data_IF_240472984083
#
_entry.id   IF_240472984083
#
_cell.length_a   1.000
_cell.length_b   1.000
_cell.length_c   1.000
_cell.angle_alpha   90.00
_cell.angle_beta   90.00
_cell.angle_gamma   90.00
#
_symmetry.space_group_name_H-M   'P 1'
#
loop_
_entity.id
_entity.type
_entity.pdbx_description
1 polymer ?
#
# COMPACT_ATOMS: atom_id res chain seq x y z
N UNK A 1 19.30 19.33 8.49
CA UNK A 1 18.29 20.99 8.18
C UNK A 1 16.84 20.08 8.86
N UNK A 2 16.54 21.23 9.78
CA UNK A 2 15.16 20.76 10.50
C UNK A 2 13.79 20.76 8.69
N UNK A 3 13.21 19.81 9.11
CA UNK A 3 11.90 19.96 7.84
C UNK A 3 10.65 20.16 8.44
N UNK A 4 9.92 20.94 7.88
CA UNK A 4 8.60 20.97 8.05
C UNK A 4 7.79 20.80 6.74
N UNK A 5 6.89 19.28 6.99
CA UNK A 5 6.40 18.75 6.29
C UNK A 5 4.75 19.25 5.98
N UNK A 6 4.39 19.33 4.77
CA UNK A 6 3.29 19.40 4.59
C UNK A 6 2.21 18.92 3.29
N UNK A 7 1.95 17.31 3.46
CA UNK A 7 1.37 16.85 2.79
C UNK A 7 0.58 17.04 1.36
N UNK A 8 0.11 17.17 0.41
CA UNK A 8 -0.94 17.32 -0.70
C UNK A 8 -1.84 16.11 -0.98
N UNK A 9 -1.54 15.14 -0.80
CA UNK A 9 -1.23 14.18 -1.11
C UNK A 9 -2.13 13.00 0.10
N UNK A 10 -3.28 11.98 0.34
CA UNK A 10 -3.65 11.28 1.31
C UNK A 10 -2.91 9.92 0.81
N UNK A 11 -2.11 9.99 1.05
CA UNK A 11 -1.39 8.22 0.98
C UNK A 11 -0.02 7.94 1.26
N UNK A 12 1.39 8.53 0.92
CA UNK A 12 2.61 8.01 1.34
C UNK A 12 2.98 8.48 2.55
N UNK A 13 2.56 9.28 3.74
CA UNK A 13 2.64 9.37 4.72
C UNK A 13 4.13 9.97 4.88
N UNK A 14 4.89 10.22 4.07
CA UNK A 14 5.92 10.53 4.25
C UNK A 14 6.35 11.66 5.35
N UNK A 15 5.40 12.20 5.20
CA UNK A 15 5.60 13.75 6.58
C UNK A 15 6.27 12.81 7.80
N UNK A 16 5.71 11.74 8.12
CA UNK A 16 5.47 10.99 9.73
C UNK A 16 6.96 9.72 9.64
N UNK A 17 7.45 9.37 8.38
CA UNK A 17 8.38 7.98 8.22
C UNK A 17 9.60 8.54 8.17
N UNK A 18 10.77 7.41 8.68
CA UNK A 18 12.01 7.69 8.69
C UNK A 18 12.68 7.05 7.52
N UNK A 19 12.13 7.28 6.16
CA UNK A 19 12.19 6.62 4.73
C UNK A 19 12.15 7.48 4.10
N UNK A 20 12.86 7.58 2.82
CA UNK A 20 12.87 8.58 1.46
C UNK A 20 13.09 7.46 0.72
N UNK A 21 12.74 7.20 -0.78
CA UNK A 21 12.76 6.48 -2.22
C UNK A 21 13.62 7.52 -2.54
N UNK A 22 14.66 7.02 -3.74
CA UNK A 22 15.29 7.86 -4.69
C UNK A 22 15.83 6.78 -6.11
N UNK A 23 14.96 7.76 -7.51
CA UNK A 23 15.36 6.61 -8.25
C UNK A 23 17.42 6.96 -8.73
N UNK A 24 17.45 5.62 -9.22
CA UNK A 24 19.19 5.96 -9.57
C UNK A 24 18.84 5.55 -10.75
N UNK A 25 19.43 6.23 -12.09
CA UNK A 25 18.35 6.57 -13.29
C UNK A 25 19.88 5.59 -13.72
N UNK A 26 21.11 5.40 -13.57
CA UNK A 26 22.08 4.67 -14.11
C UNK A 26 22.05 3.20 -13.66
N UNK A 27 21.40 2.81 -12.75
CA UNK A 27 21.24 1.53 -12.22
C UNK A 27 19.85 1.30 -12.74
N UNK A 28 19.22 1.95 -12.86
CA UNK A 28 17.61 1.92 -12.98
C UNK A 28 16.79 1.10 -11.91
N UNK A 29 16.93 1.76 -11.04
CA UNK A 29 16.21 1.19 -10.06
C UNK A 29 15.82 2.30 -8.81
N UNK A 30 14.96 1.99 -7.75
CA UNK A 30 14.74 2.73 -7.05
C UNK A 30 15.19 2.27 -5.49
N UNK A 31 15.99 3.10 -4.54
CA UNK A 31 16.70 2.46 -3.39
C UNK A 31 15.99 3.08 -2.40
N UNK A 32 15.86 2.71 -1.36
CA UNK A 32 14.49 3.13 -0.19
C UNK A 32 16.04 3.33 1.10
N UNK A 33 16.07 4.53 1.52
CA UNK A 33 17.08 5.07 2.53
C UNK A 33 16.20 5.12 3.45
N UNK A 34 16.77 4.62 5.14
CA UNK A 34 16.10 4.04 6.35
C UNK A 34 17.22 5.34 7.12
N UNK A 35 16.74 6.38 7.77
CA UNK A 35 17.56 7.28 8.64
C UNK A 35 16.57 7.64 9.58
N UNK A 36 16.43 7.35 11.16
CA UNK A 36 15.83 8.53 12.10
C UNK A 36 16.17 10.05 12.39
N UNK A 37 17.32 10.20 11.60
CA UNK A 37 17.61 12.02 11.35
C UNK A 37 16.79 12.37 10.48
N UNK A 38 16.17 11.80 9.32
CA UNK A 38 15.18 12.74 8.27
C UNK A 38 13.57 12.52 9.03
N UNK A 39 12.99 12.45 9.68
CA UNK A 39 12.30 12.49 10.39
C UNK A 39 11.95 14.06 10.25
N UNK A 40 10.70 14.64 10.25
CA UNK A 40 10.24 16.04 9.65
C UNK A 40 10.01 16.59 11.48
N UNK A 41 10.34 17.66 12.12
CA UNK A 41 10.06 18.17 13.26
C UNK A 41 8.48 18.57 13.16
N UNK A 42 7.60 18.91 11.86
CA UNK A 42 6.68 19.41 12.21
C UNK A 42 5.58 18.69 11.24
N UNK A 43 5.02 18.21 11.18
CA UNK A 43 3.87 17.75 9.89
C UNK A 43 2.38 18.52 10.08
N UNK A 44 2.08 19.48 9.19
CA UNK A 44 0.91 19.71 8.94
C UNK A 44 -0.11 19.05 8.00
N UNK A 45 -1.03 18.43 8.80
CA UNK A 45 -1.91 17.09 7.59
C UNK A 45 -3.17 18.45 7.72
N UNK A 46 -3.49 18.63 6.52
CA UNK A 46 -4.05 19.59 6.26
C UNK A 46 -5.11 18.98 5.20
N UNK A 47 -6.24 18.75 5.01
CA UNK A 47 -7.21 18.50 4.00
C UNK A 47 -7.72 18.91 2.91
N UNK A 48 -7.38 20.46 3.22
CA UNK A 48 -7.50 21.75 2.31
C UNK A 48 -6.58 21.60 1.22
N UNK A 49 -5.06 20.95 1.71
CA UNK A 49 -4.00 20.51 0.46
C UNK A 49 -4.18 19.83 -0.02
N UNK A 50 -4.87 18.77 -0.14
CA UNK A 50 -5.43 17.79 -0.41
C UNK A 50 -6.72 17.62 -1.53
N UNK A 51 -7.76 18.53 -1.23
CA UNK A 51 -8.55 18.89 -1.77
C UNK A 51 -8.62 19.06 -3.37
N UNK A 52 -7.84 20.19 -3.91
CA UNK A 52 -7.50 19.67 -5.73
C UNK A 52 -6.85 18.34 -6.25
N UNK A 53 -6.88 17.59 -5.29
CA UNK A 53 -6.11 16.43 -6.18
C UNK A 53 -7.11 15.83 -7.30
N UNK A 54 -7.09 15.54 -8.19
CA UNK A 54 -8.19 14.56 -8.85
C UNK A 54 -8.62 13.50 -8.99
N UNK A 55 -9.90 13.21 -8.80
CA UNK A 55 -9.99 11.83 -8.35
C UNK A 55 -9.18 10.32 -8.72
N UNK A 56 -8.88 10.60 -9.91
CA UNK A 56 -8.00 9.00 -10.36
C UNK A 56 -6.74 9.34 -9.71
N UNK A 57 -6.30 10.42 -8.81
CA UNK A 57 -4.95 10.60 -8.02
C UNK A 57 -5.37 10.30 -6.55
N UNK A 58 -6.61 10.88 -5.94
CA UNK A 58 -7.33 10.53 -5.17
C UNK A 58 -7.29 9.16 -4.23
N UNK A 59 -7.59 8.41 -5.80
CA UNK A 59 -8.21 6.99 -5.85
C UNK A 59 -6.68 5.91 -5.64
N UNK A 60 -5.60 6.70 -6.07
CA UNK A 60 -4.32 5.86 -6.47
C UNK A 60 -3.89 6.40 -5.17
N UNK A 61 -3.85 7.32 -4.76
CA UNK A 61 -2.82 7.78 -3.20
C UNK A 61 -3.62 6.92 -2.20
N UNK A 62 -5.01 7.09 -2.36
CA UNK A 62 -5.69 6.30 -1.20
C UNK A 62 -5.81 4.29 -0.65
N UNK A 63 -5.56 3.98 -2.03
CA UNK A 63 -5.45 2.70 -2.17
C UNK A 63 -3.90 2.48 -1.41
N UNK A 64 -2.99 3.25 -2.01
CA UNK A 64 -1.52 3.29 -1.71
C UNK A 64 -1.74 2.97 -0.16
N UNK A 65 -1.89 4.16 0.37
CA UNK A 65 -2.38 4.36 2.15
C UNK A 65 -3.02 2.98 2.78
N UNK A 66 -4.15 2.64 1.74
CA UNK A 66 -4.64 1.02 2.20
C UNK A 66 -3.51 0.29 2.51
N UNK A 67 -2.59 0.24 1.31
CA UNK A 67 -1.26 -0.89 1.42
C UNK A 67 -0.62 -0.87 2.56
N UNK A 68 -0.27 0.67 2.62
CA UNK A 68 0.60 0.47 3.88
C UNK A 68 0.27 0.26 5.31
N UNK A 69 -1.14 0.16 5.66
CA UNK A 69 -1.61 0.05 6.85
C UNK A 69 -2.32 -1.65 6.61
N UNK A 70 -2.42 -2.53 5.28
CA UNK A 70 -2.33 -3.95 5.17
C UNK A 70 -1.26 -4.79 5.44
N UNK A 71 0.21 -4.35 4.36
CA UNK A 71 1.24 -4.85 4.32
C UNK A 71 1.97 -4.63 6.31
N UNK A 72 1.72 -3.35 6.76
CA UNK A 72 2.05 -3.15 7.84
C UNK A 72 1.61 -4.28 9.22
N UNK A 73 0.49 -4.02 8.70
CA UNK A 73 -0.67 -4.88 9.85
C UNK A 73 -0.19 -6.51 9.86
N UNK A 74 0.36 -6.60 8.34
CA UNK A 74 0.79 -8.09 8.28
C UNK A 74 2.58 -8.51 7.98
N UNK A 75 3.16 -7.53 8.02
CA UNK A 75 4.61 -7.79 8.28
C UNK A 75 5.16 -8.30 9.40
N UNK A 76 6.41 -8.86 9.35
CA UNK A 76 6.98 -9.79 10.14
C UNK A 76 7.30 -8.78 11.49
N UNK A 77 7.96 -7.75 11.30
CA UNK A 77 7.88 -6.55 12.48
C UNK A 77 6.57 -6.37 13.39
N UNK A 78 5.29 -6.36 13.03
CA UNK A 78 4.33 -6.01 13.28
C UNK A 78 4.22 -6.60 14.90
N UNK A 79 3.77 -5.74 15.96
CA UNK A 79 3.57 -5.99 17.44
C UNK A 79 2.39 -4.86 17.35
N UNK A 80 2.20 -5.23 18.79
CA UNK A 80 0.74 -4.77 19.20
C UNK A 80 0.33 -3.05 19.18
N UNK A 81 1.17 -2.10 19.35
CA UNK A 81 0.91 -0.78 18.94
C UNK A 81 0.60 -0.71 16.91
N UNK A 82 1.90 -1.24 16.41
CA UNK A 82 1.88 -1.09 15.31
C UNK A 82 0.08 -1.59 14.82
N UNK A 83 0.32 -2.50 15.19
CA UNK A 83 -1.46 -3.78 14.71
C UNK A 83 -2.61 -2.23 15.56
N UNK A 84 -2.59 -2.28 16.07
CA UNK A 84 -3.73 -0.86 16.89
C UNK A 84 -3.91 0.32 15.96
N UNK A 85 -2.76 0.66 15.01
CA UNK A 85 -2.74 2.04 14.38
C UNK A 85 -3.05 1.41 12.98
N UNK A 86 -2.50 0.29 12.64
CA UNK A 86 -2.73 -0.55 11.19
C UNK A 86 -4.53 -0.63 10.67
N UNK A 87 -5.25 -1.40 11.87
CA UNK A 87 -6.31 -1.93 11.68
C UNK A 87 -7.10 -0.72 11.71
N UNK A 88 -6.73 0.34 12.46
CA UNK A 88 -7.25 1.70 12.58
C UNK A 88 -7.39 2.76 11.14
N UNK A 89 -6.18 2.51 11.01
CA UNK A 89 -5.98 2.62 9.29
C UNK A 89 -6.79 2.09 7.98
N UNK A 90 -7.17 1.44 8.05
CA UNK A 90 -8.06 0.48 7.25
C UNK A 90 -9.40 0.72 7.31
N UNK A 91 -9.98 0.95 8.33
CA UNK A 91 -10.90 1.35 8.60
C UNK A 91 -11.39 2.59 8.27
N UNK A 92 -10.83 3.56 8.82
CA UNK A 92 -11.02 4.82 8.10
C UNK A 92 -10.75 4.85 6.65
N UNK A 93 -9.44 4.54 6.35
CA UNK A 93 -9.80 4.57 4.43
C UNK A 93 -10.50 3.22 3.88
N UNK A 94 -11.09 2.49 4.41
CA UNK A 94 -11.79 1.77 3.71
C UNK A 94 -12.95 2.70 3.50
N UNK A 95 -13.52 3.10 4.82
CA UNK A 95 -14.81 3.72 4.94
C UNK A 95 -14.61 5.11 3.94
N UNK A 96 -13.57 5.65 3.59
CA UNK A 96 -13.99 7.48 3.54
C UNK A 96 -13.26 7.20 1.71
N UNK A 97 -12.55 6.58 1.22
CA UNK A 97 -12.07 6.79 0.66
C UNK A 97 -12.95 6.78 -1.47
N UNK A 98 -13.83 6.08 -0.86
CA UNK A 98 -15.04 6.24 -1.61
C UNK A 98 -15.49 7.96 -2.06
N UNK A 99 -15.46 8.22 -1.10
CA UNK A 99 -16.89 9.40 -0.49
C UNK A 99 -15.25 10.68 -1.09
N UNK A 100 -14.03 10.12 -0.72
CA UNK A 100 -13.28 11.22 -0.65
C UNK A 100 -12.86 11.63 -2.42
N UNK A 101 -12.66 10.54 -3.02
CA UNK A 101 -13.07 10.10 -4.58
C UNK A 101 -14.12 11.35 -5.16
N UNK A 102 -15.26 11.17 -4.98
CA UNK A 102 -16.07 12.17 -5.06
C UNK A 102 -16.34 12.87 -4.88
N UNK A 103 -15.52 13.36 -3.64
CA UNK A 103 -15.37 14.97 -3.55
C UNK A 103 -15.75 15.31 -2.18
N UNK A 104 -16.79 14.48 -1.24
CA UNK A 104 -16.59 14.80 -0.02
C UNK A 104 -15.71 15.00 0.95
N UNK A 105 -15.91 15.91 1.40
CA UNK A 105 -14.95 17.20 2.41
C UNK A 105 -14.64 16.28 3.64
N UNK A 106 -15.91 16.04 4.31
CA UNK A 106 -15.39 14.84 5.36
C UNK A 106 -14.51 13.55 5.07
N UNK A 107 -15.00 12.92 4.22
CA UNK A 107 -14.10 11.47 3.51
C UNK A 107 -12.73 12.51 3.01
N UNK A 108 -12.46 13.51 2.60
CA UNK A 108 -11.49 14.01 2.35
C UNK A 108 -10.54 14.19 3.62
N UNK A 109 -11.02 14.78 4.96
CA UNK A 109 -10.40 15.11 6.09
C UNK A 109 -10.04 13.52 6.47
N UNK A 110 -11.06 12.44 6.76
CA UNK A 110 -11.14 11.30 7.10
C UNK A 110 -9.99 10.61 6.45
N UNK A 111 -9.51 10.77 4.85
CA UNK A 111 -8.23 10.25 4.54
C UNK A 111 -7.08 10.52 4.72
N UNK A 112 -6.95 12.12 5.34
CA UNK A 112 -5.81 12.45 5.65
C UNK A 112 -5.64 12.33 6.89
N UNK A 113 -6.15 11.94 7.46
CA UNK A 113 -6.18 11.31 9.06
C UNK A 113 -5.86 9.77 8.64
N UNK A 114 -6.02 9.41 8.07
CA UNK A 114 -6.39 7.42 7.68
C UNK A 114 -4.81 7.15 6.98
N UNK A 115 -4.18 8.14 6.15
CA UNK A 115 -2.83 7.79 5.79
C UNK A 115 -2.03 8.16 6.68
N UNK A 116 -1.70 9.08 7.69
CA UNK A 116 -0.97 9.40 8.30
C UNK A 116 -1.04 8.32 9.52
N UNK A 117 -1.78 7.70 9.80
CA UNK A 117 -1.97 6.96 11.08
C UNK A 117 -1.31 5.50 10.23
N UNK A 118 -1.68 5.40 9.17
CA UNK A 118 -1.10 4.40 8.65
C UNK A 118 0.70 4.17 8.23
N UNK A 119 0.96 5.49 8.31
CA UNK A 119 2.63 5.95 8.37
C UNK A 119 2.99 5.75 9.29
N UNK A 120 2.05 6.10 10.96
CA UNK A 120 3.16 6.12 11.84
C UNK A 120 3.36 4.76 12.27
N UNK A 121 2.55 3.48 12.00
CA UNK A 121 2.69 2.22 12.03
C UNK A 121 3.99 1.82 10.98
N UNK A 122 3.91 1.76 9.76
CA UNK A 122 4.55 0.74 8.56
C UNK A 122 5.85 1.76 8.96
N UNK A 123 6.51 2.74 9.47
CA UNK A 123 7.73 3.15 9.38
C UNK A 123 8.41 2.65 10.03
N UNK A 124 7.86 2.37 11.05
CA UNK A 124 8.27 1.27 12.54
C UNK A 124 8.74 -0.33 12.09
N UNK A 125 7.69 -0.87 11.07
CA UNK A 125 7.74 -2.32 10.99
C UNK A 125 8.33 -2.65 9.62
N UNK A 126 8.22 -1.88 8.59
CA UNK A 126 8.53 -2.10 7.29
C UNK A 126 7.01 -2.51 6.74
N UNK A 127 6.98 -2.92 5.31
CA UNK A 127 5.77 -3.11 4.67
C UNK A 127 5.88 -4.87 3.98
N UNK A 128 6.06 -5.24 2.60
CA UNK A 128 5.97 -6.36 2.04
C UNK A 128 6.17 -6.57 1.14
N UNK A 129 5.69 -7.48 0.29
CA UNK A 129 5.75 -7.89 -1.07
C UNK A 129 5.03 -6.59 -2.47
N UNK A 130 4.01 -6.14 -1.71
CA UNK A 130 2.85 -5.34 -2.69
C UNK A 130 4.19 -4.31 -3.11
N UNK A 131 4.64 -3.47 -2.48
CA UNK A 131 5.66 -2.45 -2.25
C UNK A 131 7.08 -2.78 -3.14
N UNK A 132 7.98 -4.35 -2.90
CA UNK A 132 8.46 -4.39 -3.28
C UNK A 132 9.04 -5.01 -4.69
N UNK A 133 7.25 -5.64 -4.84
CA UNK A 133 7.21 -5.64 -6.40
C UNK A 133 6.79 -3.94 -7.44
N UNK A 134 6.26 -3.10 -6.59
CA UNK A 134 5.84 -1.75 -7.37
C UNK A 134 7.26 -1.07 -7.49
N UNK A 135 7.71 -0.77 -6.67
CA UNK A 135 9.28 -0.29 -6.93
C UNK A 135 10.09 -0.43 -8.42
N UNK A 136 10.31 -2.06 -8.73
CA UNK A 136 10.99 -1.74 -9.85
C UNK A 136 9.89 -1.49 -11.27
N UNK A 137 8.86 -1.25 -10.87
CA UNK A 137 7.29 -0.88 -11.78
C UNK A 137 7.64 0.68 -12.21
N UNK A 138 7.90 1.69 -11.24
CA UNK A 138 8.23 2.71 -11.00
C UNK A 138 9.53 3.02 -11.95
N UNK A 139 10.35 2.32 -11.37
CA UNK A 139 12.07 2.81 -12.13
C UNK A 139 11.90 1.89 -13.48
N UNK A 140 10.94 1.23 -13.91
CA UNK A 140 11.03 0.66 -15.27
C UNK A 140 10.47 1.80 -16.58
N UNK A 141 9.49 1.78 -15.76
CA UNK A 141 8.29 2.84 -16.66
C UNK A 141 7.76 3.92 -16.03
N UNK A 142 8.32 4.22 -14.94
CA UNK A 142 7.98 5.58 -14.06
C UNK A 142 6.24 5.35 -13.83
N UNK A 143 5.71 4.18 -13.67
CA UNK A 143 4.20 4.00 -13.26
C UNK A 143 4.14 4.83 -12.22
N UNK A 144 3.18 5.21 -11.96
CA UNK A 144 2.66 6.04 -10.73
C UNK A 144 2.62 5.10 -9.44
N UNK A 145 3.14 5.25 -8.37
CA UNK A 145 3.48 4.50 -7.52
C UNK A 145 1.59 4.01 -6.41
N UNK A 146 1.44 4.66 -6.56
CA UNK A 146 0.11 4.16 -6.09
C UNK A 146 -1.33 3.20 -6.71
N UNK A 147 -0.82 3.70 -8.16
CA UNK A 147 -1.37 2.62 -9.11
C UNK A 147 -0.92 1.31 -9.34
N UNK A 148 0.45 1.56 -9.24
CA UNK A 148 1.02 -0.31 -8.81
C UNK A 148 0.75 -1.08 -7.73
N UNK A 149 0.71 -0.04 -6.87
CA UNK A 149 0.21 -1.26 -5.70
C UNK A 149 -0.65 -1.44 -5.34
N UNK A 150 -1.89 -0.80 -6.14
CA UNK A 150 -3.14 -1.01 -5.89
C UNK A 150 -4.02 -2.15 -6.71
N UNK A 151 -3.06 -1.80 -8.13
CA UNK A 151 -2.73 -3.51 -8.77
C UNK A 151 -2.59 -4.69 -8.28
N UNK A 152 -1.27 -4.75 -7.95
CA UNK A 152 -0.73 -5.66 -6.79
C UNK A 152 -0.73 -5.93 -5.58
N UNK A 153 -1.84 -5.04 -4.84
CA UNK A 153 -2.75 -5.51 -3.32
C UNK A 153 -2.91 -6.81 -3.83
N UNK A 154 -4.18 -7.14 -3.83
CA UNK A 154 -5.15 -8.55 -3.81
C UNK A 154 -4.52 -9.43 -4.31
N UNK A 155 -3.48 -9.51 -5.63
CA UNK A 155 -2.97 -10.51 -5.60
C UNK A 155 -1.35 -11.65 -4.48
N UNK A 156 -1.13 -9.90 -4.47
CA UNK A 156 0.11 -10.11 -2.92
C UNK A 156 -0.89 -10.60 -2.20
N UNK A 157 -2.21 -10.60 -1.44
CA UNK A 157 -2.81 -11.20 -0.56
C UNK A 157 -3.12 -12.23 -0.86
N UNK A 158 -3.49 -12.61 -1.37
CA UNK A 158 -3.89 -14.14 -1.96
C UNK A 158 -2.79 -15.28 -1.75
N UNK A 159 -1.30 -14.21 -2.10
CA UNK A 159 -0.40 -14.98 -1.80
C UNK A 159 0.39 -15.21 -0.61
N UNK A 160 -0.42 -14.10 0.30
CA UNK A 160 0.20 -14.15 1.55
C UNK A 160 -0.75 -14.71 2.87
N UNK A 161 -1.94 -15.20 2.27
CA UNK A 161 -3.29 -15.63 3.03
C UNK A 161 -3.24 -16.11 3.94
N UNK A 162 -2.17 -17.69 3.61
CA UNK A 162 -1.91 -18.66 4.14
C UNK A 162 -1.09 -18.39 5.86
N UNK A 163 -0.20 -17.20 6.01
CA UNK A 163 1.14 -16.49 6.49
C UNK A 163 0.40 -15.86 7.48
N UNK A 164 -0.93 -15.05 7.77
CA UNK A 164 -1.49 -13.89 8.38
C UNK A 164 -2.60 -13.81 9.65
N UNK A 165 -2.06 -15.90 10.20
CA UNK A 165 -3.08 -15.97 10.81
C UNK A 165 -4.67 -15.48 10.44
N UNK A 166 -5.11 -14.73 11.91
CA UNK A 166 -6.74 -14.12 11.84
C UNK A 166 -6.68 -12.98 11.20
N UNK A 167 -5.76 -12.33 10.96
CA UNK A 167 -5.68 -10.88 10.80
C UNK A 167 -6.36 -10.19 9.19
N UNK A 168 -6.30 -11.37 8.37
CA UNK A 168 -7.67 -11.42 7.28
C UNK A 168 -9.10 -11.04 7.53
N UNK A 169 -9.26 -11.94 8.67
CA UNK A 169 -10.96 -11.64 9.18
C UNK A 169 -10.92 -10.26 9.68
N UNK A 170 -10.07 -9.81 10.51
CA UNK A 170 -10.00 -8.05 10.84
C UNK A 170 -9.88 -6.97 10.27
N UNK A 171 -9.17 -7.58 9.02
CA UNK A 171 -9.47 -6.47 7.43
C UNK A 171 -10.42 -6.73 7.06
N UNK A 172 -11.08 -7.94 6.73
CA UNK A 172 -12.13 -7.83 5.95
C UNK A 172 -13.56 -7.37 6.77
N UNK A 173 -13.24 -7.41 8.56
CA UNK A 173 -14.45 -6.72 9.01
C UNK A 173 -14.36 -5.09 9.31
N UNK A 174 -12.95 -4.79 9.07
CA UNK A 174 -12.73 -3.33 8.83
C UNK A 174 -13.02 -2.46 8.02
N UNK A 175 -12.98 -3.17 6.97
CA UNK A 175 -13.00 -3.12 5.38
C UNK A 175 -15.49 -2.91 4.85
N UNK A 176 -16.17 -3.45 6.36
CA UNK A 176 -17.55 -3.59 6.01
C UNK A 176 -18.23 -5.14 6.06
N UNK A 177 -17.07 -6.20 6.22
CA UNK A 177 -17.73 -7.44 5.78
C UNK A 177 -18.03 -7.84 6.99
N UNK A 178 -18.99 -8.70 7.42
CA UNK A 178 -20.01 -9.54 7.94
C UNK A 178 -18.96 -11.03 8.33
N UNK A 179 -18.23 -10.70 9.31
CA UNK A 179 -17.38 -11.90 9.64
C UNK A 179 -17.41 -12.84 10.44
N UNK A 180 -18.74 -13.13 11.39
CA UNK A 180 -19.34 -13.69 12.13
C UNK A 180 -18.98 -15.46 12.18
N UNK A 181 -19.74 -15.15 11.36
CA UNK A 181 -20.40 -16.62 11.00
C UNK A 181 -19.33 -17.11 9.48
N UNK A 182 -18.57 -16.55 9.12
CA UNK A 182 -17.36 -17.25 8.31
C UNK A 182 -16.27 -17.95 8.85
N UNK A 183 -15.93 -19.11 7.92
CA UNK A 183 -14.53 -20.39 8.15
C UNK A 183 -13.68 -18.96 7.94
N UNK A 184 -12.29 -19.20 8.94
CA UNK A 184 -11.12 -18.00 8.54
C UNK A 184 -11.00 -18.26 6.67
N UNK A 185 -11.02 -19.54 6.18
CA UNK A 185 -10.49 -19.49 4.73
C UNK A 185 -11.68 -18.70 4.11
N UNK A 186 -12.27 -18.45 4.60
CA UNK A 186 -13.80 -17.83 3.86
C UNK A 186 -13.78 -15.88 3.82
N UNK A 187 -13.37 -16.09 5.01
CA UNK A 187 -12.95 -14.51 5.84
C UNK A 187 -11.62 -13.86 4.74
N UNK A 188 -10.55 -14.84 4.53
CA UNK A 188 -9.62 -14.82 3.76
C UNK A 188 -9.92 -13.81 2.65
N UNK A 189 -10.85 -14.93 2.06
CA UNK A 189 -10.89 -14.27 0.59
C UNK A 189 -11.92 -13.25 0.49
N UNK A 190 -12.52 -12.62 1.52
CA UNK A 190 -13.46 -11.78 1.96
C UNK A 190 -12.69 -10.41 1.69
N UNK A 191 -11.79 -10.67 2.59
CA UNK A 191 -10.70 -9.45 2.39
C UNK A 191 -10.29 -9.32 1.42
N UNK A 192 -9.98 -10.37 0.49
CA UNK A 192 -9.11 -10.09 -0.82
C UNK A 192 -10.37 -8.97 -1.80
N UNK A 193 -11.93 -9.62 -2.05
CA UNK A 193 -12.61 -9.57 -2.81
C UNK A 193 -12.83 -8.04 -2.11
N UNK A 194 -13.19 -7.70 -0.92
CA UNK A 194 -13.13 -6.14 -0.41
C UNK A 194 -12.21 -5.18 -0.99
N UNK A 195 -11.05 -5.32 -1.38
CA UNK A 195 -9.78 -5.38 -1.62
C UNK A 195 -10.44 -4.82 -3.29
N UNK A 196 -10.11 -5.78 -4.01
CA UNK A 196 -10.93 -5.89 -5.69
C UNK A 196 -12.02 -5.00 -5.98
N UNK A 197 -12.91 -5.18 -5.17
CA UNK A 197 -14.38 -3.93 -4.96
C UNK A 197 -14.05 -3.09 -5.18
N UNK A 198 -13.18 -2.64 -3.83
CA UNK A 198 -12.76 -0.95 -3.64
C UNK A 198 -11.66 -0.47 -4.99
N UNK A 199 -11.35 -1.28 -5.39
CA UNK A 199 -10.08 -0.72 -6.67
C UNK A 199 -11.64 -1.00 -7.87
N UNK A 200 -12.20 -1.45 -7.82
CA UNK A 200 -13.21 -1.12 -9.03
C UNK A 200 -14.08 -0.08 -9.37
N UNK A 201 -14.50 0.27 -7.69
CA UNK A 201 -15.48 1.36 -7.40
C UNK A 201 -14.83 2.65 -7.08
N UNK A 202 -12.97 2.84 -6.98
CA UNK A 202 -12.34 3.83 -7.42
C UNK A 202 -11.62 3.74 -8.47
N UNK A 203 -11.96 3.44 -9.50
CA UNK A 203 -11.03 3.35 -10.68
C UNK A 203 -10.07 2.97 -11.28
N UNK A 204 -9.59 2.19 -10.00
CA UNK A 204 -7.76 1.88 -10.76
C UNK A 204 -8.33 0.65 -11.42
N UNK A 205 -7.20 0.61 -12.52
CA UNK A 205 -6.76 -0.58 -14.05
C UNK A 205 -6.62 -1.63 -12.75
N UNK A 206 -6.76 -2.67 -13.83
CA UNK A 206 -7.34 -4.35 -13.54
C UNK A 206 -5.96 -4.86 -13.33
N UNK A 207 -5.13 -4.08 -14.13
CA UNK A 207 -4.25 -5.07 -14.90
C UNK A 207 -2.70 -4.60 -15.25
N UNK A 208 -1.29 -4.97 -14.63
CA UNK A 208 -0.40 -4.43 -15.18
C UNK A 208 -0.42 -3.91 -16.77
N UNK A 209 -0.75 -4.48 -17.51
CA UNK A 209 -0.92 -4.39 -19.37
C UNK A 209 -1.50 -3.06 -19.24
N UNK A 210 -2.42 -2.51 -18.87
CA UNK A 210 -3.06 -0.91 -18.87
C UNK A 210 -2.66 -0.02 -18.75
N UNK A 211 -1.22 -0.50 -17.43
CA UNK A 211 -0.42 1.25 -17.08
C UNK A 211 1.02 0.41 -17.73
N UNK A 212 1.00 -0.10 -18.95
CA UNK A 212 2.37 -0.05 -19.65
C UNK A 212 3.60 -0.86 -19.29
N UNK A 213 3.16 -1.98 -18.55
CA UNK A 213 3.99 -3.10 -18.81
C UNK A 213 4.17 -4.59 -19.04
N UNK A 214 5.34 -4.52 -19.73
CA UNK A 214 5.46 -5.39 -20.76
C UNK A 214 5.82 -6.61 -20.12
N UNK A 215 5.39 -7.82 -20.64
CA UNK A 215 5.45 -9.02 -20.14
C UNK A 215 6.78 -9.61 -20.18
N UNK A 216 7.78 -9.55 -21.37
CA UNK A 216 9.22 -9.98 -21.01
C UNK A 216 10.11 -9.29 -19.96
N UNK A 217 9.82 -7.83 -19.50
CA UNK A 217 10.57 -7.64 -17.98
C UNK A 217 10.46 -7.84 -17.18
N UNK A 218 9.37 -9.38 -16.81
CA UNK A 218 8.86 -9.74 -15.84
C UNK A 218 9.43 -10.20 -15.01
N UNK A 219 10.68 -11.09 -16.10
CA UNK A 219 11.98 -11.58 -15.24
C UNK A 219 13.13 -10.68 -14.85
N UNK A 220 12.93 -9.56 -14.87
CA UNK A 220 14.44 -8.80 -14.48
C UNK A 220 13.36 -8.24 -13.51
N UNK A 221 12.57 -7.83 -13.32
CA UNK A 221 11.09 -6.87 -12.24
C UNK A 221 10.88 -7.65 -11.08
N UNK A 222 11.09 -9.34 -11.30
CA UNK A 222 11.09 -10.27 -10.43
C UNK A 222 12.13 -9.83 -9.63
N UNK A 223 13.29 -10.65 -10.53
CA UNK A 223 14.57 -10.25 -9.35
C UNK A 223 14.94 -8.79 -8.81
N UNK A 224 14.93 -7.78 -9.19
CA UNK A 224 14.58 -6.49 -9.02
C UNK A 224 13.81 -6.64 -7.27
N UNK A 225 12.53 -6.61 -7.69
CA UNK A 225 11.27 -7.05 -6.86
C UNK A 225 11.92 -7.88 -5.40
N UNK A 226 13.12 -8.90 -5.90
CA UNK A 226 13.50 -9.78 -4.47
C UNK A 226 14.54 -9.30 -4.16
N UNK A 227 15.30 -8.44 -4.45
CA UNK A 227 16.27 -7.52 -4.05
C UNK A 227 15.95 -6.11 -3.59
N UNK A 228 14.60 -5.96 -3.51
CA UNK A 228 13.91 -5.19 -2.58
C UNK A 228 13.70 -4.84 -0.98
N UNK A 229 13.99 -3.71 -0.30
CA UNK A 229 13.80 -3.67 1.11
C UNK A 229 12.72 -4.30 1.76
N UNK A 230 11.76 -3.88 0.89
CA UNK A 230 10.35 -3.72 1.48
C UNK A 230 10.28 -5.70 1.41
N UNK A 231 10.44 -6.46 0.55
CA UNK A 231 9.81 -7.68 0.22
C UNK A 231 10.74 -8.46 1.67
N UNK A 232 11.84 -8.31 2.13
CA UNK A 232 12.20 -8.77 3.58
C UNK A 232 11.33 -8.78 4.50
N UNK A 233 10.32 -8.04 4.54
CA UNK A 233 9.51 -7.88 5.80
C UNK A 233 8.01 -8.65 5.10
N UNK A 234 7.56 -9.51 4.33
CA UNK A 234 6.87 -9.95 3.97
C UNK A 234 6.45 -11.42 4.34
N UNK A 235 5.17 -11.37 5.24
CA UNK A 235 4.99 -12.39 6.23
C UNK A 235 4.98 -13.83 5.54
N UNK A 236 5.02 -14.04 4.05
CA UNK A 236 5.55 -15.23 3.30
C UNK A 236 6.89 -15.08 2.93
N UNK A 237 7.80 -15.82 3.12
CA UNK A 237 9.45 -15.97 2.40
C UNK A 237 8.94 -16.46 0.53
N UNK A 238 9.36 -15.39 -0.26
CA UNK A 238 9.01 -15.14 -1.78
C UNK A 238 9.97 -15.44 -2.32
N UNK A 239 9.89 -16.38 -3.18
CA UNK A 239 10.87 -17.20 -4.25
C UNK A 239 10.95 -16.13 -5.42
N UNK A 240 11.83 -16.27 -6.34
CA UNK A 240 12.05 -15.73 -7.69
C UNK A 240 10.94 -16.18 -8.58
N UNK A 241 10.40 -17.51 -8.40
CA UNK A 241 9.71 -18.39 -8.79
C UNK A 241 8.39 -17.62 -8.61
N UNK A 242 7.91 -17.49 -6.87
CA UNK A 242 6.44 -16.74 -6.60
C UNK A 242 6.44 -15.24 -7.05
N UNK A 243 7.43 -14.80 -7.12
CA UNK A 243 7.50 -13.26 -7.13
C UNK A 243 7.00 -12.78 -9.30
N UNK A 244 7.71 -13.70 -10.16
CA UNK A 244 7.49 -14.08 -11.14
C UNK A 244 6.06 -14.69 -11.43
N UNK A 245 5.52 -15.52 -10.89
CA UNK A 245 3.83 -16.41 -10.74
C UNK A 245 3.07 -14.56 -10.41
N UNK A 246 3.24 -13.80 -9.39
CA UNK A 246 2.36 -13.20 -9.14
C UNK A 246 2.35 -11.56 -10.13
N UNK A 247 3.29 -11.37 -10.76
CA UNK A 247 3.67 -10.29 -11.89
C UNK A 247 3.06 -10.95 -12.93
N UNK A 248 2.73 -12.28 -13.10
CA UNK A 248 1.96 -12.88 -14.49
C UNK A 248 0.32 -12.80 -13.79
N UNK A 249 -0.25 -12.96 -12.63
CA UNK A 249 -1.33 -12.98 -12.36
C UNK A 249 -1.71 -11.60 -12.09
N UNK A 250 -0.97 -10.58 -12.02
CA UNK A 250 -1.57 -9.35 -12.25
C UNK A 250 -1.32 -8.72 -13.42
N UNK A 251 -1.01 -9.11 -14.83
CA UNK A 251 -0.25 -8.54 -15.85
C UNK A 251 -1.69 -9.11 -16.81
#
# INVERSE_FOLDING_TARGET
MPIFAVPTTAGTAAEVTINYVITDEEQRRKFVCVDPHDIPQVAFIDADMMDAMPPALKAATGVDALTHAIEGYLTRGAWALTDALHLKAIEIIAGALRGSVAGDAGAGEAMALGQYVAGMGFSNVGLGLVHGMAHPLGAFYNTPHGVANAILLPHVMRFNAEATGEKYRDIARAMGVRVEALSLTAAREAAVEAVCQLNRDVGIPGHLREVGVRKEDIPALAQAALADVCTGGNPREASLADIVGLYQAAW
#
